data_IF_771469244914
#
_entry.id   IF_771469244914
#
_cell.length_a   1.000
_cell.length_b   1.000
_cell.length_c   1.000
_cell.angle_alpha   90.00
_cell.angle_beta   90.00
_cell.angle_gamma   90.00
#
_symmetry.space_group_name_H-M   'P 1'
#
loop_
_entity.id
_entity.type
_entity.pdbx_description
1 polymer ?
#
# COMPACT_ATOMS: atom_id res chain seq x y z
N UNK A 1 10.23 -15.06 4.51
CA UNK A 1 9.73 -13.77 4.57
C UNK A 1 8.30 -13.49 5.36
N UNK A 2 8.48 -12.29 6.23
CA UNK A 2 7.95 -11.96 7.11
C UNK A 2 8.09 -10.20 7.15
N UNK A 3 7.08 -10.39 7.79
CA UNK A 3 6.65 -9.19 8.87
C UNK A 3 6.58 -9.05 10.38
N UNK A 4 7.73 -8.52 11.10
CA UNK A 4 7.54 -8.56 12.23
C UNK A 4 7.36 -7.17 12.97
N UNK A 5 6.33 -6.89 13.61
CA UNK A 5 6.19 -5.72 14.82
C UNK A 5 6.67 -6.23 16.34
N UNK A 6 7.27 -5.23 16.63
CA UNK A 6 7.72 -5.51 18.20
C UNK A 6 7.75 -4.39 19.12
N UNK A 7 6.79 -4.42 19.60
CA UNK A 7 6.26 -3.14 20.94
C UNK A 7 6.16 -1.77 20.09
N UNK A 8 5.48 -1.51 19.28
CA UNK A 8 5.18 -0.53 17.98
C UNK A 8 4.38 0.52 18.87
N UNK A 9 4.65 1.48 19.37
CA UNK A 9 3.89 3.04 19.54
C UNK A 9 4.07 3.87 18.69
N UNK A 10 3.09 4.58 18.66
CA UNK A 10 2.76 6.08 18.03
C UNK A 10 1.93 6.96 18.55
N UNK A 11 2.43 7.88 18.73
CA UNK A 11 1.56 9.22 19.11
C UNK A 11 1.93 10.41 18.31
N UNK A 12 1.14 11.45 17.68
CA UNK A 12 1.10 12.40 16.99
C UNK A 12 1.48 13.68 17.88
N UNK A 13 1.06 13.61 18.92
CA UNK A 13 2.23 14.52 19.99
C UNK A 13 2.67 13.81 21.07
N UNK A 14 2.93 14.68 22.17
CA UNK A 14 4.00 13.53 23.31
C UNK A 14 2.39 13.33 23.89
N UNK A 15 1.51 14.00 24.52
CA UNK A 15 0.77 13.83 25.28
C UNK A 15 -0.54 12.76 25.32
N UNK A 16 -0.80 12.11 24.09
CA UNK A 16 -1.82 11.34 23.68
C UNK A 16 -1.41 9.79 22.83
N UNK A 17 -1.07 8.75 23.04
CA UNK A 17 -0.30 7.55 22.14
C UNK A 17 -1.92 6.97 21.35
N UNK A 18 -1.80 7.20 20.01
CA UNK A 18 -2.62 6.31 19.22
C UNK A 18 -2.80 5.00 19.16
N UNK A 19 -1.54 4.48 19.53
CA UNK A 19 -1.49 3.15 20.17
C UNK A 19 -0.39 2.80 20.96
N UNK A 20 -0.06 2.07 21.66
CA UNK A 20 0.89 0.91 22.19
C UNK A 20 1.32 0.14 21.78
N UNK A 21 2.04 -0.35 22.18
CA UNK A 21 3.37 -1.95 22.86
C UNK A 21 2.00 -2.70 21.68
N UNK A 22 2.19 -2.64 20.36
CA UNK A 22 1.67 -3.38 19.59
C UNK A 22 2.76 -4.55 18.90
N UNK A 23 2.60 -5.67 19.64
CA UNK A 23 3.51 -6.93 18.42
C UNK A 23 2.60 -7.75 18.06
N UNK A 24 3.37 -8.25 16.88
CA UNK A 24 2.40 -8.77 16.02
C UNK A 24 3.71 -9.51 14.74
N UNK A 25 3.26 -11.06 14.27
CA UNK A 25 4.47 -11.41 13.18
C UNK A 25 3.12 -12.00 11.95
N UNK A 26 4.21 -11.67 11.10
CA UNK A 26 3.22 -12.32 9.73
C UNK A 26 3.62 -12.81 8.78
N UNK A 27 3.90 -14.56 8.34
CA UNK A 27 4.56 -15.47 7.68
C UNK A 27 4.30 -15.12 6.09
N UNK A 28 4.63 -15.44 5.50
CA UNK A 28 4.65 -16.02 4.31
C UNK A 28 2.90 -16.70 4.09
N UNK A 29 2.32 -16.10 3.07
CA UNK A 29 1.02 -16.39 3.21
C UNK A 29 -0.12 -16.96 3.85
N UNK A 30 0.51 -15.62 4.99
CA UNK A 30 -0.85 -15.22 5.94
C UNK A 30 -1.83 -14.52 5.75
N UNK A 31 -2.68 -14.45 6.18
CA UNK A 31 -3.51 -13.51 6.28
C UNK A 31 -4.17 -13.20 7.11
N UNK A 32 -3.62 -11.70 7.70
CA UNK A 32 -3.96 -11.17 9.19
C UNK A 32 -4.85 -10.09 8.67
N UNK A 33 -6.01 -10.69 9.82
CA UNK A 33 -7.16 -9.03 10.09
C UNK A 33 -7.14 -8.22 11.34
N UNK A 34 -7.28 -6.75 10.78
CA UNK A 34 -6.68 -6.26 12.61
C UNK A 34 -8.22 -5.11 12.41
N UNK A 35 -8.82 -5.40 13.24
CA UNK A 35 -10.37 -5.25 13.97
C UNK A 35 -10.20 -4.01 14.76
N UNK A 36 -11.05 -3.20 14.70
CA UNK A 36 -11.13 -2.10 15.75
C UNK A 36 -12.01 -1.31 15.79
N UNK A 37 -12.63 -0.43 15.70
CA UNK A 37 -13.72 0.76 15.79
C UNK A 37 -12.91 1.95 14.59
N UNK A 38 -13.92 2.93 14.35
CA UNK A 38 -13.48 3.84 13.73
C UNK A 38 -12.60 4.76 14.73
N UNK A 39 -11.72 5.04 13.91
CA UNK A 39 -10.66 6.47 14.95
C UNK A 39 -9.70 5.27 15.89
N UNK A 40 -9.62 3.52 16.16
CA UNK A 40 -9.14 3.22 16.70
C UNK A 40 -7.86 3.26 16.22
N UNK A 41 -6.89 3.81 15.30
CA UNK A 41 -5.52 4.32 15.02
C UNK A 41 -5.61 3.13 13.39
N UNK A 42 -6.06 2.46 13.43
CA UNK A 42 -5.81 1.32 12.28
C UNK A 42 -5.08 1.69 11.10
N UNK A 43 -5.25 2.70 10.36
CA UNK A 43 -4.65 3.45 9.69
C UNK A 43 -3.37 3.76 9.75
N UNK A 44 -3.22 4.66 10.92
CA UNK A 44 -2.34 5.04 11.48
C UNK A 44 -1.24 4.19 11.74
N UNK A 45 -1.29 3.01 12.47
CA UNK A 45 -0.95 1.41 12.21
C UNK A 45 -0.11 0.99 10.98
N UNK A 46 -1.13 0.97 10.16
CA UNK A 46 -0.70 0.65 8.52
C UNK A 46 0.59 1.77 8.45
N UNK A 47 0.26 3.09 8.41
CA UNK A 47 1.33 4.15 7.68
C UNK A 47 2.18 4.06 8.48
N UNK A 48 2.86 3.52 9.68
CA UNK A 48 3.75 3.28 10.73
C UNK A 48 4.72 1.91 10.26
N UNK A 49 3.76 0.82 9.64
CA UNK A 49 4.39 -0.28 9.51
C UNK A 49 4.92 -0.43 7.98
N UNK A 50 4.77 1.04 7.02
CA UNK A 50 4.70 1.22 5.69
C UNK A 50 6.00 2.16 5.80
N UNK A 51 6.28 2.68 7.22
CA UNK A 51 7.62 3.58 7.44
C UNK A 51 7.35 4.99 6.92
N UNK A 52 6.04 5.46 6.57
CA UNK A 52 5.47 6.66 6.47
C UNK A 52 5.38 7.76 7.63
N UNK A 53 5.26 6.88 8.72
CA UNK A 53 5.05 7.76 9.85
C UNK A 53 6.26 7.35 10.36
N UNK A 54 7.07 8.06 11.74
CA UNK A 54 8.22 7.23 11.96
C UNK A 54 7.82 6.73 13.78
N UNK A 55 7.78 5.31 14.31
CA UNK A 55 7.49 5.01 15.27
C UNK A 55 7.38 6.06 16.90
N UNK A 56 7.27 5.83 17.50
CA UNK A 56 7.80 6.58 18.89
C UNK A 56 8.78 5.30 19.90
N UNK A 57 8.05 4.31 19.58
CA UNK A 57 9.05 3.25 20.20
C UNK A 57 8.35 1.73 19.83
N UNK A 58 9.45 1.11 19.58
CA UNK A 58 9.16 -0.33 18.56
C UNK A 58 9.91 -0.06 17.76
N UNK A 59 9.91 -1.18 16.93
CA UNK A 59 10.27 -1.59 15.54
C UNK A 59 9.37 -2.58 14.44
N UNK A 60 9.38 -1.90 13.23
CA UNK A 60 8.80 -2.86 11.96
C UNK A 60 10.09 -3.10 11.22
N UNK A 61 9.68 -4.62 11.39
CA UNK A 61 11.16 -5.79 10.40
C UNK A 61 10.31 -6.19 9.18
N UNK A 62 10.95 -6.12 7.91
CA UNK A 62 10.63 -7.02 6.88
C UNK A 62 11.47 -7.85 6.32
N UNK A 63 11.40 -8.70 6.23
CA UNK A 63 12.62 -9.76 5.94
C UNK A 63 13.71 -9.62 6.59
N UNK A 64 14.02 -9.15 7.81
CA UNK A 64 15.31 -9.25 8.66
C UNK A 64 15.81 -7.92 8.73
N UNK A 65 15.08 -6.87 7.89
CA UNK A 65 15.28 -5.62 7.87
C UNK A 65 14.71 -4.62 8.56
N UNK A 66 15.17 -3.47 9.09
CA UNK A 66 14.07 -2.66 10.40
C UNK A 66 13.57 -1.67 8.79
N UNK A 67 12.59 -1.30 9.19
CA UNK A 67 12.14 -0.44 8.05
C UNK A 67 12.71 1.25 8.34
N UNK A 68 12.71 1.40 9.44
CA UNK A 68 13.85 3.08 9.78
C UNK A 68 14.94 2.67 8.60
N UNK A 69 15.50 1.64 8.41
CA UNK A 69 17.16 1.77 7.79
C UNK A 69 16.46 1.13 6.49
N UNK A 70 15.95 1.60 5.77
CA UNK A 70 15.48 1.61 4.50
C UNK A 70 14.98 2.66 4.02
N UNK A 71 15.10 2.65 2.42
CA UNK A 71 14.88 4.08 1.74
C UNK A 71 13.23 3.37 1.34
N UNK A 72 12.53 4.89 1.02
CA UNK A 72 11.25 4.65 0.76
C UNK A 72 11.04 3.57 -0.47
N UNK A 73 11.92 4.27 -2.04
CA UNK A 73 11.71 3.00 -2.65
C UNK A 73 12.31 1.44 -2.42
N UNK A 74 12.90 1.04 -1.41
CA UNK A 74 13.24 -0.16 -0.75
C UNK A 74 11.77 -0.79 -0.33
N UNK A 75 10.84 -0.07 0.34
CA UNK A 75 10.15 -0.51 0.70
C UNK A 75 9.06 -0.41 -0.19
N UNK A 76 8.67 0.86 -0.83
CA UNK A 76 7.78 0.19 -2.15
C UNK A 76 7.99 -0.89 -2.93
N UNK A 77 9.46 -1.23 -3.05
CA UNK A 77 9.42 -2.82 -3.53
C UNK A 77 9.16 -4.07 -2.89
N UNK A 78 8.55 -3.74 -1.98
CA UNK A 78 8.45 -4.99 -0.82
C UNK A 78 7.09 -4.87 -0.10
N UNK A 79 6.34 -3.44 -0.22
CA UNK A 79 4.89 -3.33 0.73
C UNK A 79 4.29 -2.69 -0.36
N UNK A 80 2.54 -3.10 -0.64
CA UNK A 80 1.75 -2.35 -1.05
C UNK A 80 1.06 -1.93 -0.43
N UNK A 81 0.20 -0.75 -0.64
CA UNK A 81 -0.82 -0.40 0.04
C UNK A 81 -1.72 0.14 -1.00
N UNK A 82 -3.10 -0.62 -0.43
CA UNK A 82 -4.11 0.07 -0.82
C UNK A 82 -5.02 0.86 0.20
N UNK A 83 -5.31 1.85 -0.08
CA UNK A 83 -5.68 3.01 1.23
C UNK A 83 -7.60 3.19 0.78
N UNK A 84 -7.93 3.19 1.67
CA UNK A 84 -9.39 3.18 2.13
C UNK A 84 -10.13 4.22 1.32
N UNK A 85 -9.66 5.39 0.72
CA UNK A 85 -9.57 6.06 -0.19
C UNK A 85 -8.83 6.99 -0.75
N UNK A 86 -8.94 6.77 -2.31
CA UNK A 86 -8.05 7.80 -3.23
C UNK A 86 -8.94 8.63 -4.40
N UNK A 87 -8.17 9.96 -4.09
CA UNK A 87 -8.99 11.12 -5.36
C UNK A 87 -7.95 11.55 -5.90
N UNK A 88 -7.51 11.26 -7.00
CA UNK A 88 -6.31 11.81 -8.07
C UNK A 88 -6.64 13.27 -8.27
N UNK A 89 -5.73 14.23 -7.94
CA UNK A 89 -5.93 15.61 -8.70
C UNK A 89 -6.02 15.78 -10.00
N UNK A 90 -6.25 15.10 -10.53
CA UNK A 90 -5.95 15.23 -12.05
C UNK A 90 -6.97 13.81 -13.14
N UNK A 91 -7.70 13.93 -13.96
CA UNK A 91 -8.34 13.59 -14.66
C UNK A 91 -7.60 11.69 -15.49
N UNK A 92 -6.64 11.41 -14.38
CA UNK A 92 -5.54 10.53 -15.45
C UNK A 92 -7.09 9.19 -15.52
N UNK A 93 -6.04 8.71 -16.89
CA UNK A 93 -6.99 7.55 -17.39
C UNK A 93 -6.75 6.54 -16.32
N UNK A 94 -7.76 5.07 -15.78
CA UNK A 94 -6.81 4.05 -15.44
C UNK A 94 -6.22 3.76 -15.47
N UNK A 95 -5.64 3.04 -16.68
CA UNK A 95 -4.42 2.67 -16.63
C UNK A 95 -3.32 3.37 -16.20
N UNK A 96 -2.97 4.60 -15.96
CA UNK A 96 -2.12 5.89 -15.55
C UNK A 96 -2.00 5.53 -13.94
N UNK A 97 -2.99 4.96 -13.65
CA UNK A 97 -2.91 5.39 -12.30
C UNK A 97 -2.85 3.85 -11.62
N UNK A 98 -2.84 2.77 -12.75
CA UNK A 98 -2.07 1.12 -12.37
C UNK A 98 -0.89 1.50 -12.46
N UNK A 99 -0.45 2.17 -13.74
CA UNK A 99 1.19 2.06 -13.86
C UNK A 99 2.16 3.24 -12.88
N UNK A 100 1.19 3.67 -12.16
CA UNK A 100 1.46 4.54 -10.93
C UNK A 100 2.37 3.57 -9.97
N UNK A 101 1.69 2.25 -9.60
CA UNK A 101 2.29 0.93 -9.10
C UNK A 101 3.64 0.94 -9.72
N UNK A 102 4.45 1.02 -10.54
CA UNK A 102 5.63 1.03 -11.10
C UNK A 102 6.03 1.81 -10.40
N UNK A 103 6.19 2.79 -9.99
CA UNK A 103 7.09 3.95 -9.90
C UNK A 103 8.49 3.13 -8.92
N UNK A 104 7.93 2.59 -8.02
CA UNK A 104 9.39 1.97 -7.56
C UNK A 104 10.22 1.54 -8.39
N UNK A 105 9.85 0.66 -9.57
CA UNK A 105 11.11 -0.08 -10.48
C UNK A 105 11.34 1.18 -11.38
N UNK A 106 10.54 2.25 -12.12
CA UNK A 106 11.38 3.03 -12.47
C UNK A 106 12.21 4.08 -12.25
N UNK A 107 13.24 4.59 -13.36
CA UNK A 107 14.00 5.51 -12.84
C UNK A 107 13.63 6.72 -12.33
N UNK A 108 14.29 7.72 -11.56
CA UNK A 108 13.46 9.11 -11.32
C UNK A 108 13.20 9.59 -12.91
N UNK A 109 13.58 10.07 -13.41
CA UNK A 109 13.51 10.39 -14.79
C UNK A 109 13.51 9.53 -16.25
N UNK A 110 13.13 8.02 -16.00
CA UNK A 110 12.24 7.95 -17.00
C UNK A 110 10.77 7.12 -16.73
N UNK A 111 10.59 7.42 -18.84
CA UNK A 111 9.12 7.08 -18.72
C UNK A 111 8.85 5.25 -18.54
N UNK A 112 7.57 5.00 -18.21
CA UNK A 112 7.28 3.44 -18.18
C UNK A 112 7.30 2.62 -19.62
N UNK A 113 8.32 1.53 -19.08
CA UNK A 113 8.64 0.90 -20.45
C UNK A 113 7.20 -0.22 -20.77
N UNK A 114 7.54 -0.67 -21.67
CA UNK A 114 6.27 -1.71 -22.36
C UNK A 114 6.28 -2.92 -21.44
N UNK A 115 7.42 -3.18 -20.68
CA UNK A 115 7.01 -4.21 -19.74
C UNK A 115 6.28 -3.77 -18.40
N UNK A 116 6.59 -2.61 -18.16
CA UNK A 116 5.59 -1.74 -16.87
C UNK A 116 4.23 -1.59 -17.00
N UNK A 117 3.89 -1.47 -18.55
CA UNK A 117 3.11 -1.40 -18.89
C UNK A 117 2.00 -2.62 -19.06
N UNK A 118 2.51 -3.74 -19.34
CA UNK A 118 2.23 -5.13 -19.71
C UNK A 118 1.83 -5.77 -17.76
N UNK A 119 3.18 -5.38 -17.35
CA UNK A 119 2.45 -5.59 -15.91
C UNK A 119 1.49 -5.35 -15.19
N UNK A 120 1.26 -3.82 -15.54
CA UNK A 120 -0.26 -3.13 -15.27
C UNK A 120 -1.18 -3.48 -15.73
N UNK A 121 -1.44 -4.02 -17.29
CA UNK A 121 -2.38 -4.51 -17.66
C UNK A 121 -2.68 -6.25 -17.28
N UNK A 122 -1.81 -6.99 -16.87
CA UNK A 122 -1.66 -7.97 -16.31
C UNK A 122 -2.34 -7.88 -14.68
N UNK A 123 -2.27 -6.77 -14.20
CA UNK A 123 -2.72 -6.38 -12.81
C UNK A 123 -3.85 -6.70 -12.86
N UNK A 124 -4.76 -5.45 -14.24
CA UNK A 124 -5.95 -5.51 -14.22
C UNK A 124 -6.94 -6.62 -14.71
N UNK A 125 -6.21 -7.65 -15.64
CA UNK A 125 -6.64 -8.53 -16.05
C UNK A 125 -7.08 -9.69 -15.11
N UNK A 126 -6.09 -9.66 -13.76
CA UNK A 126 -6.62 -10.48 -12.74
C UNK A 126 -7.22 -10.01 -12.31
N UNK A 127 -7.82 -8.93 -12.17
CA UNK A 127 -9.09 -8.36 -11.35
C UNK A 127 -10.10 -8.30 -12.30
N UNK A 128 -9.97 -8.65 -13.64
CA UNK A 128 -11.15 -8.48 -14.70
C UNK A 128 -11.71 -7.03 -15.07
N UNK A 129 -10.71 -6.04 -14.93
CA UNK A 129 -11.15 -4.74 -15.19
C UNK A 129 -10.40 -4.14 -16.17
N UNK A 130 -9.58 -4.97 -17.04
CA UNK A 130 -8.81 -4.26 -18.17
C UNK A 130 -9.93 -3.21 -19.05
N UNK A 131 -11.38 -3.77 -19.17
CA UNK A 131 -11.96 -3.16 -20.20
C UNK A 131 -12.16 -1.30 -19.55
N UNK A 132 -11.75 -1.38 -18.42
CA UNK A 132 -11.78 0.28 -17.85
C UNK A 132 -10.09 0.84 -18.39
N UNK A 133 -8.83 0.33 -18.98
CA UNK A 133 -8.08 0.77 -19.24
C UNK A 133 -8.11 2.21 -19.93
N UNK A 134 -8.46 2.86 -20.55
CA UNK A 134 -8.89 3.94 -21.29
C UNK A 134 -9.85 5.38 -20.65
N UNK A 135 -10.74 4.62 -19.61
CA UNK A 135 -11.72 5.65 -19.36
C UNK A 135 -10.99 6.35 -18.03
N UNK A 136 -11.80 7.33 -17.76
CA UNK A 136 -11.38 8.47 -16.67
C UNK A 136 -11.60 8.07 -15.76
N UNK A 137 -10.65 7.66 -14.32
CA UNK A 137 -10.94 7.23 -13.31
C UNK A 137 -11.83 7.64 -12.69
N UNK A 138 -12.10 8.73 -12.87
CA UNK A 138 -12.98 9.81 -11.93
C UNK A 138 -14.71 9.52 -12.50
N UNK A 139 -14.97 8.67 -13.63
CA UNK A 139 -16.08 8.41 -14.40
C UNK A 139 -16.65 7.04 -13.95
N UNK A 140 -15.75 6.52 -13.32
CA UNK A 140 -15.86 5.01 -12.98
C UNK A 140 -16.17 4.88 -11.42
N UNK A 141 -17.46 3.40 -11.09
CA UNK A 141 -17.62 3.92 -9.94
C UNK A 141 -17.05 3.66 -9.03
N UNK A 142 -17.21 3.67 -7.33
CA UNK A 142 -16.83 3.63 -6.47
C UNK A 142 -15.70 1.85 -6.16
N UNK A 143 -16.92 1.14 -6.68
CA UNK A 143 -16.25 -0.26 -6.76
C UNK A 143 -15.39 -0.39 -7.45
N UNK A 144 -15.57 -0.04 -8.35
CA UNK A 144 -14.17 -0.12 -10.34
C UNK A 144 -13.50 0.49 -9.56
N UNK A 145 -13.48 1.75 -8.73
CA UNK A 145 -12.22 2.46 -7.90
C UNK A 145 -11.18 1.73 -7.25
N UNK A 146 -12.12 1.09 -6.02
CA UNK A 146 -11.39 -0.04 -5.31
C UNK A 146 -10.44 -1.11 -6.42
N UNK A 147 -11.40 -1.76 -6.79
CA UNK A 147 -10.12 -2.77 -7.72
C UNK A 147 -9.34 -1.50 -8.58
N UNK A 148 -9.40 -1.09 -9.35
CA UNK A 148 -8.03 -0.54 -9.93
C UNK A 148 -6.75 0.23 -8.50
N UNK A 149 -7.19 0.63 -7.48
CA UNK A 149 -6.53 0.64 -6.29
C UNK A 149 -5.90 -0.69 -6.21
N UNK A 150 -6.25 -1.59 -5.73
CA UNK A 150 -5.60 -3.07 -5.52
C UNK A 150 -5.16 -3.17 -7.12
N UNK A 151 -5.52 -3.36 -8.19
CA UNK A 151 -4.52 -3.20 -9.42
C UNK A 151 -3.30 -2.56 -9.20
N UNK A 152 -3.60 -1.14 -9.16
CA UNK A 152 -2.21 -0.59 -9.04
C UNK A 152 -1.24 -0.89 -7.97
N UNK A 153 -1.65 -1.47 -7.03
CA UNK A 153 -1.14 -2.04 -5.43
C UNK A 153 -0.16 -3.38 -5.94
N UNK A 154 -1.07 -4.08 -6.64
CA UNK A 154 -0.57 -5.63 -7.20
C UNK A 154 0.51 -5.37 -8.67
N UNK A 155 0.42 -4.29 -9.52
CA UNK A 155 1.54 -3.80 -10.38
C UNK A 155 2.40 -3.48 -9.65
N UNK A 156 2.70 -3.16 -8.48
CA UNK A 156 3.92 -2.89 -7.81
C UNK A 156 4.80 -4.03 -7.43
N UNK A 157 4.16 -5.38 -7.49
CA UNK A 157 4.35 -6.42 -7.56
C UNK A 157 5.46 -6.87 -5.89
N UNK A 158 3.97 -6.43 -4.82
CA UNK A 158 4.97 -6.29 -3.58
C UNK A 158 5.10 -7.65 -2.81
N UNK A 159 5.56 -7.79 -1.95
CA UNK A 159 5.74 -9.32 -1.11
C UNK A 159 4.69 -9.37 -0.13
N UNK A 160 4.02 -7.87 0.66
CA UNK A 160 3.18 -7.60 1.79
C UNK A 160 2.49 -6.87 1.09
N UNK A 161 1.17 -6.90 1.27
CA UNK A 161 0.28 -6.13 0.48
C UNK A 161 -0.91 -5.69 2.01
N UNK A 162 -0.87 -4.51 2.21
CA UNK A 162 -1.33 -4.19 3.30
C UNK A 162 -2.72 -3.15 2.62
N UNK A 163 -3.86 -3.19 3.26
CA UNK A 163 -5.53 -2.79 2.67
C UNK A 163 -5.81 -2.62 3.72
N UNK A 164 -6.45 -1.03 3.64
CA UNK A 164 -7.16 -0.83 4.79
C UNK A 164 -8.60 -0.30 4.45
N UNK A 165 -9.29 -0.73 4.82
CA UNK A 165 -10.96 -0.94 5.17
C UNK A 165 -11.09 -1.13 3.09
N UNK A 166 -11.07 -2.20 2.48
CA UNK A 166 -11.18 -2.54 1.20
C UNK A 166 -12.01 -2.16 0.63
N UNK A 167 -13.27 -2.76 1.45
CA UNK A 167 -14.87 -2.31 1.02
C UNK A 167 -15.55 -1.70 2.47
N UNK A 168 -15.95 -0.60 1.98
CA UNK A 168 -17.24 -0.02 2.75
C UNK A 168 -18.20 0.67 1.89
#
# INVERSE_FOLDING_TARGET
MSLEIRNLSFAYDKKQPVFEGISMKVEKGEIVSILGSNGAGKTTLFKTILGLYKARQGQVIVNGRDVSNCTRRQLAKQMGYVPQNHIPPFPYSVIDVVLMGRTAHINNYAVPSDLDLQVAKEAMENLNILYLADKNYTEISGGERQLVLIARALAQEPQILIMDEPTS
#
